data_IF_744185830812
#
_entry.id   IF_744185830812
#
_cell.length_a   1.000
_cell.length_b   1.000
_cell.length_c   1.000
_cell.angle_alpha   90.00
_cell.angle_beta   90.00
_cell.angle_gamma   90.00
#
_symmetry.space_group_name_H-M   'P 1'
#
loop_
_entity.id
_entity.type
_entity.pdbx_description
1 polymer ?
#
# COMPACT_ATOMS: atom_id res chain seq x y z
N UNK A 1 -7.69 -7.79 -13.07
CA UNK A 1 -6.13 -8.81 -12.39
C UNK A 1 -6.38 -8.41 -11.24
N UNK A 2 -5.71 -10.05 -10.67
CA UNK A 2 -5.57 -10.06 -9.02
C UNK A 2 -4.09 -10.01 -9.45
N UNK A 3 -3.86 -8.83 -8.27
CA UNK A 3 -2.52 -8.95 -7.59
C UNK A 3 -2.56 -9.72 -6.21
N UNK A 4 -1.06 -10.20 -6.26
CA UNK A 4 -0.78 -11.54 -4.96
C UNK A 4 -1.21 -10.30 -3.34
N UNK A 5 -1.24 -10.92 -2.98
CA UNK A 5 -1.42 -10.21 -1.49
C UNK A 5 -0.39 -9.74 -1.17
N UNK A 6 0.43 -8.82 -0.46
CA UNK A 6 1.38 -8.43 -0.12
C UNK A 6 1.98 -8.43 1.23
N UNK A 7 0.79 -8.81 1.93
CA UNK A 7 1.28 -9.27 3.50
C UNK A 7 -0.56 -10.41 3.75
N UNK A 8 0.21 -11.30 4.58
CA UNK A 8 -0.92 -12.47 5.18
C UNK A 8 -0.96 -12.39 6.71
N UNK A 9 -2.09 -12.14 7.10
CA UNK A 9 -2.45 -11.70 8.53
C UNK A 9 -2.98 -13.39 9.17
N UNK A 10 -2.24 -13.42 10.27
CA UNK A 10 -3.02 -15.10 10.54
C UNK A 10 -2.75 -15.13 12.41
N UNK A 11 -3.46 -15.85 12.69
CA UNK A 11 -4.20 -16.23 14.13
C UNK A 11 -4.01 -15.16 15.00
N UNK A 12 -3.89 -14.83 15.72
CA UNK A 12 -4.39 -13.25 17.25
C UNK A 12 -4.09 -12.41 16.18
N UNK A 13 -3.57 -12.12 15.57
CA UNK A 13 -3.55 -10.69 14.80
C UNK A 13 -4.71 -11.06 13.69
N UNK A 14 -5.10 -11.91 12.77
CA UNK A 14 -6.47 -11.98 12.56
C UNK A 14 -7.47 -11.36 13.30
N UNK A 15 -7.89 -11.92 14.43
CA UNK A 15 -8.77 -11.44 15.09
C UNK A 15 -8.82 -10.76 15.80
N UNK A 16 -7.64 -9.91 16.12
CA UNK A 16 -7.51 -8.62 16.32
C UNK A 16 -7.96 -7.23 15.20
N UNK A 17 -7.59 -7.66 14.03
CA UNK A 17 -8.09 -7.10 13.15
C UNK A 17 -9.69 -6.64 12.38
N UNK A 18 -10.42 -8.00 12.91
CA UNK A 18 -11.44 -8.26 13.03
C UNK A 18 -12.43 -7.34 14.13
N UNK A 19 -11.78 -7.98 15.04
CA UNK A 19 -12.34 -7.20 16.25
C UNK A 19 -12.46 -5.49 16.61
N UNK A 20 -11.71 -4.89 15.90
CA UNK A 20 -10.98 -3.54 14.97
C UNK A 20 -12.45 -3.25 14.58
N UNK A 21 -12.29 -3.88 13.16
CA UNK A 21 -13.34 -3.83 12.15
C UNK A 21 -14.85 -4.10 12.48
N UNK A 22 -15.27 -4.51 13.89
CA UNK A 22 -16.64 -4.49 14.34
C UNK A 22 -16.49 -3.44 15.16
N UNK A 23 -15.32 -2.67 16.07
CA UNK A 23 -15.15 -1.62 16.69
C UNK A 23 -15.23 -0.34 16.34
N UNK A 24 -14.71 0.01 15.56
CA UNK A 24 -14.64 0.91 14.45
C UNK A 24 -15.78 0.80 13.34
N UNK A 25 -16.75 -0.29 13.07
CA UNK A 25 -17.68 -0.36 12.37
C UNK A 25 -17.36 -0.12 11.16
N UNK A 26 -16.22 -1.06 10.67
CA UNK A 26 -15.57 -0.42 9.09
C UNK A 26 -16.90 -1.52 8.42
N UNK A 27 -17.10 -0.74 7.19
CA UNK A 27 -17.89 -0.73 5.90
C UNK A 27 -17.09 -2.12 5.36
N UNK A 28 -17.82 -2.63 5.30
CA UNK A 28 -16.75 -4.00 4.12
C UNK A 28 -17.94 -4.57 3.28
N UNK A 29 -17.46 -4.63 2.18
CA UNK A 29 -18.32 -5.25 0.77
C UNK A 29 -18.02 -6.76 1.04
N UNK A 30 -19.19 -7.61 1.08
CA UNK A 30 -19.45 -8.51 0.69
C UNK A 30 -20.05 -9.06 -0.45
N UNK A 31 -18.86 -10.23 -1.13
CA UNK A 31 -19.12 -10.82 -2.34
C UNK A 31 -19.55 -12.35 -2.56
N UNK A 32 -20.31 -13.13 -3.24
CA UNK A 32 -20.17 -14.31 -3.60
C UNK A 32 -18.81 -14.77 -4.85
N UNK A 33 -17.95 -15.28 -4.35
CA UNK A 33 -16.90 -15.30 -5.41
C UNK A 33 -17.86 -16.32 -6.89
N UNK A 34 -16.67 -15.66 -7.76
CA UNK A 34 -17.17 -16.03 -9.20
C UNK A 34 -18.55 -15.44 -10.24
N UNK A 35 -19.30 -14.45 -9.10
CA UNK A 35 -20.46 -14.08 -9.64
C UNK A 35 -20.49 -12.64 -9.32
N UNK A 36 -21.13 -11.49 -10.15
CA UNK A 36 -21.45 -10.14 -9.93
C UNK A 36 -22.07 -9.51 -8.77
N UNK A 37 -22.67 -10.80 -7.64
CA UNK A 37 -23.28 -10.42 -6.66
C UNK A 37 -21.99 -9.82 -5.58
N UNK A 38 -22.78 -8.57 -5.23
CA UNK A 38 -21.97 -7.92 -3.72
C UNK A 38 -22.39 -6.81 -3.32
N UNK A 39 -22.34 -6.80 -2.03
CA UNK A 39 -23.30 -5.54 -1.25
C UNK A 39 -22.61 -5.18 -0.40
N UNK A 40 -22.93 -4.20 0.27
CA UNK A 40 -21.96 -3.38 1.89
C UNK A 40 -22.90 -4.16 2.77
N UNK A 41 -21.71 -4.28 3.59
CA UNK A 41 -21.89 -5.15 4.97
C UNK A 41 -21.27 -4.84 5.94
N UNK A 42 -21.31 -5.21 7.53
CA UNK A 42 -20.89 -4.67 8.65
C UNK A 42 -20.44 -6.37 9.29
N UNK A 43 -19.58 -6.23 9.54
CA UNK A 43 -18.95 -7.07 11.07
C UNK A 43 -19.66 -6.79 12.32
N UNK A 44 -20.84 -7.59 12.92
CA UNK A 44 -21.17 -7.34 13.91
C UNK A 44 -20.91 -7.19 15.33
N UNK A 45 -20.03 -8.73 15.20
CA UNK A 45 -19.07 -9.42 16.58
C UNK A 45 -18.89 -10.64 15.80
N UNK A 46 -17.87 -11.08 17.02
CA UNK A 46 -17.62 -12.38 16.86
C UNK A 46 -17.92 -13.10 18.05
N UNK A 47 -18.18 -14.00 18.38
CA UNK A 47 -18.78 -14.99 19.40
C UNK A 47 -17.95 -16.51 18.96
N UNK A 48 -17.92 -17.34 20.03
CA UNK A 48 -17.93 -18.89 20.49
C UNK A 48 -18.65 -19.87 20.88
N UNK A 49 -19.16 -20.58 19.60
CA UNK A 49 -19.94 -21.17 20.11
C UNK A 49 -19.42 -22.89 20.18
N UNK A 50 -19.43 -24.02 21.14
CA UNK A 50 -18.16 -24.79 21.55
C UNK A 50 -16.91 -25.06 20.98
N UNK A 51 -16.48 -25.12 20.43
CA UNK A 51 -14.95 -25.42 19.45
C UNK A 51 -14.72 -24.15 18.68
N UNK A 52 -16.22 -23.82 17.69
CA UNK A 52 -16.04 -23.11 16.71
C UNK A 52 -15.78 -21.00 17.22
N UNK A 53 -15.26 -20.47 16.63
CA UNK A 53 -15.34 -18.92 16.66
C UNK A 53 -15.86 -18.70 15.03
N UNK A 54 -17.16 -17.39 15.69
CA UNK A 54 -18.32 -17.30 14.95
C UNK A 54 -18.26 -16.10 14.56
N UNK A 55 -18.36 -15.52 13.39
CA UNK A 55 -18.00 -14.32 12.39
C UNK A 55 -19.72 -13.61 12.56
N UNK A 56 -20.38 -12.75 12.78
CA UNK A 56 -21.71 -12.43 12.59
C UNK A 56 -21.36 -10.95 11.29
N UNK A 57 -22.16 -11.48 10.25
CA UNK A 57 -22.22 -10.03 9.39
C UNK A 57 -23.63 -9.77 9.13
N UNK A 58 -24.07 -8.37 9.30
CA UNK A 58 -24.94 -7.91 8.15
C UNK A 58 -24.69 -7.61 6.68
N UNK A 59 -25.80 -7.96 5.86
CA UNK A 59 -25.35 -7.76 4.48
C UNK A 59 -26.91 -7.58 3.94
N UNK A 60 -27.68 -8.18 2.94
CA UNK A 60 -28.52 -7.79 2.43
C UNK A 60 -29.09 -9.21 2.54
N UNK A 61 -30.44 -9.18 2.17
CA UNK A 61 -31.61 -10.08 2.62
C UNK A 61 -31.66 -11.22 1.92
N UNK A 62 -30.87 -10.89 0.94
CA UNK A 62 -30.82 -11.87 -0.83
C UNK A 62 -29.65 -12.93 -0.78
N UNK A 63 -29.11 -13.10 0.81
CA UNK A 63 -27.94 -13.94 0.87
C UNK A 63 -28.05 -15.49 0.99
N UNK A 64 -29.12 -15.88 1.62
CA UNK A 64 -30.06 -16.67 1.31
C UNK A 64 -30.47 -17.46 0.48
N UNK A 65 -31.20 -17.36 -0.55
CA UNK A 65 -31.59 -17.64 -1.90
C UNK A 65 -30.20 -17.65 -2.85
N UNK A 66 -29.40 -16.48 -2.50
CA UNK A 66 -28.07 -17.21 -3.67
C UNK A 66 -26.86 -18.08 -3.41
N UNK A 67 -27.00 -18.04 -2.23
CA UNK A 67 -26.29 -19.24 -1.23
C UNK A 67 -26.40 -20.53 -2.04
N UNK A 68 -28.22 -21.01 -1.65
CA UNK A 68 -29.03 -22.11 -2.25
C UNK A 68 -28.71 -21.80 -3.93
N UNK A 69 -29.08 -20.95 -4.58
CA UNK A 69 -28.58 -21.08 -6.05
C UNK A 69 -27.75 -21.68 -6.61
N UNK A 70 -26.53 -21.13 -5.85
CA UNK A 70 -25.11 -21.13 -6.23
C UNK A 70 -24.53 -22.72 -5.54
N UNK A 71 -24.92 -23.20 -4.81
CA UNK A 71 -24.30 -24.11 -4.00
C UNK A 71 -22.71 -24.00 -3.40
N UNK A 72 -22.65 -23.10 -2.97
CA UNK A 72 -21.22 -22.69 -2.62
C UNK A 72 -22.09 -22.19 -0.96
N UNK A 73 -20.80 -22.18 -0.46
CA UNK A 73 -21.00 -21.98 1.51
C UNK A 73 -19.99 -21.18 2.09
N UNK A 74 -19.88 -20.01 0.91
CA UNK A 74 -18.07 -19.06 1.13
C UNK A 74 -18.70 -17.86 0.62
N UNK A 75 -18.33 -16.92 1.30
CA UNK A 75 -18.44 -15.17 1.02
C UNK A 75 -17.01 -14.78 1.27
N UNK A 76 -16.47 -13.60 -0.17
CA UNK A 76 -15.74 -13.00 -0.35
C UNK A 76 -16.05 -11.58 0.34
N UNK A 77 -15.12 -11.69 1.50
CA UNK A 77 -15.04 -9.88 2.37
C UNK A 77 -14.07 -9.22 2.07
N UNK A 78 -14.20 -8.42 1.24
CA UNK A 78 -13.04 -7.17 1.41
C UNK A 78 -13.48 -5.88 2.40
N UNK A 79 -12.34 -5.38 2.88
CA UNK A 79 -12.04 -4.31 3.67
C UNK A 79 -11.36 -3.00 3.23
N UNK A 80 -11.28 -1.99 3.55
CA UNK A 80 -10.61 -1.12 3.31
C UNK A 80 -9.80 -0.09 4.24
N UNK A 81 -8.46 -0.91 4.96
CA UNK A 81 -7.98 -0.23 5.85
C UNK A 81 -7.86 1.38 5.99
N UNK A 82 -7.62 1.72 7.13
CA UNK A 82 -7.30 3.49 7.57
C UNK A 82 -6.35 3.63 6.73
N UNK A 83 -5.77 3.27 6.29
CA UNK A 83 -4.17 3.53 5.44
C UNK A 83 -4.00 3.21 4.01
N UNK A 84 -5.77 2.74 3.49
CA UNK A 84 -6.22 2.83 2.14
C UNK A 84 -5.32 1.06 1.57
N UNK A 85 -4.81 0.45 2.29
CA UNK A 85 -4.79 -1.24 2.18
C UNK A 85 -5.87 -1.97 1.90
N UNK A 86 -6.21 -2.85 0.87
CA UNK A 86 -7.61 -3.31 0.76
C UNK A 86 -6.75 -5.13 1.70
N UNK A 87 -7.47 -5.03 2.51
CA UNK A 87 -8.13 -6.73 3.03
C UNK A 87 -9.19 -8.04 2.51
N UNK A 88 -8.97 -8.76 2.44
CA UNK A 88 -10.28 -9.05 1.80
C UNK A 88 -9.38 -11.19 2.37
N UNK A 89 -10.88 -11.23 2.76
CA UNK A 89 -10.56 -13.13 3.66
C UNK A 89 -12.27 -13.64 2.97
N UNK A 90 -11.95 -15.33 3.49
CA UNK A 90 -12.66 -16.08 3.01
C UNK A 90 -13.44 -16.52 4.15
N UNK A 91 -15.22 -16.35 4.24
CA UNK A 91 -15.99 -16.65 5.32
C UNK A 91 -16.45 -18.01 5.06
N UNK A 92 -16.36 -19.30 5.38
CA UNK A 92 -17.60 -20.30 5.21
C UNK A 92 -18.49 -19.91 6.03
N UNK A 93 -20.07 -19.88 5.43
CA UNK A 93 -20.87 -19.72 5.96
C UNK A 93 -21.78 -20.75 6.69
N UNK A 94 -21.99 -20.49 7.84
CA UNK A 94 -22.35 -21.85 8.78
C UNK A 94 -24.34 -21.90 8.57
N UNK A 95 -24.94 -20.05 8.80
CA UNK A 95 -26.10 -20.42 8.42
C UNK A 95 -26.79 -18.75 8.25
N UNK A 96 -28.17 -18.38 7.66
CA UNK A 96 -28.34 -17.27 6.98
C UNK A 96 -29.99 -16.82 7.89
N UNK A 97 -30.06 -16.17 8.09
CA UNK A 97 -31.24 -16.13 8.78
C UNK A 97 -31.93 -13.70 8.37
N UNK A 98 -32.37 -13.73 7.09
CA UNK A 98 -32.53 -12.40 6.76
C UNK A 98 -31.23 -12.07 6.38
N UNK A 99 -31.10 -10.83 6.67
CA UNK A 99 -30.21 -9.62 6.34
C UNK A 99 -28.47 -10.07 7.23
N UNK A 100 -29.02 -11.41 8.24
CA UNK A 100 -27.77 -11.77 8.99
C UNK A 100 -27.07 -13.25 8.47
N UNK A 101 -25.62 -13.15 7.79
CA UNK A 101 -24.68 -14.56 7.90
C UNK A 101 -24.24 -14.55 9.38
N UNK A 102 -23.73 -15.77 9.64
CA UNK A 102 -22.55 -16.35 10.94
C UNK A 102 -22.03 -17.17 9.76
N UNK A 103 -20.59 -16.88 9.60
CA UNK A 103 -19.90 -17.61 9.35
C UNK A 103 -18.63 -17.84 10.42
N UNK A 104 -18.45 -19.15 9.95
CA UNK A 104 -16.77 -19.22 10.57
C UNK A 104 -15.87 -18.14 10.69
N UNK A 105 -15.03 -17.77 11.86
CA UNK A 105 -14.51 -16.88 11.30
C UNK A 105 -12.82 -17.37 10.82
N UNK A 106 -12.80 -16.02 9.71
CA UNK A 106 -11.69 -16.27 8.77
C UNK A 106 -10.29 -16.96 9.62
N UNK A 107 -9.54 -17.59 9.49
CA UNK A 107 -8.27 -18.01 9.89
C UNK A 107 -7.16 -17.20 9.29
N UNK A 108 -7.28 -16.66 8.05
CA UNK A 108 -6.10 -15.91 7.41
C UNK A 108 -6.85 -14.51 6.74
N UNK A 109 -6.40 -14.12 6.61
CA UNK A 109 -6.68 -12.20 5.96
C UNK A 109 -5.39 -11.77 5.37
N UNK A 110 -6.09 -11.70 3.89
CA UNK A 110 -4.67 -11.28 2.81
C UNK A 110 -5.00 -9.86 2.84
N UNK A 111 -4.09 -8.78 2.53
CA UNK A 111 -3.55 -7.95 2.57
C UNK A 111 -2.82 -7.48 1.37
N UNK A 112 -3.67 -6.55 0.61
CA UNK A 112 -2.92 -6.03 -0.46
C UNK A 112 -2.74 -4.70 -0.95
N UNK A 113 -1.19 -4.47 -0.19
CA UNK A 113 -0.60 -3.15 -0.46
C UNK A 113 -0.05 -2.74 -1.47
N UNK A 114 -0.99 -1.61 -2.71
CA UNK A 114 -0.55 -1.61 -3.46
C UNK A 114 0.84 -0.38 -3.82
N UNK A 115 0.25 0.59 -2.82
CA UNK A 115 1.08 1.60 -2.62
C UNK A 115 2.58 1.68 -1.84
N UNK A 116 3.67 1.80 -1.94
CA UNK A 116 4.88 2.04 -1.93
C UNK A 116 5.31 2.98 -0.81
N UNK A 117 4.56 4.26 -0.75
CA UNK A 117 4.58 5.39 0.32
C UNK A 117 3.56 5.50 0.50
N UNK A 118 3.78 5.86 2.12
CA UNK A 118 2.43 6.39 3.26
C UNK A 118 2.00 8.03 2.67
N UNK A 119 0.83 8.28 2.44
CA UNK A 119 -0.08 9.47 1.94
C UNK A 119 -0.21 9.92 3.06
N UNK A 120 0.28 11.45 3.13
CA UNK A 120 -0.28 12.16 3.97
C UNK A 120 -1.90 12.97 3.51
N UNK A 121 -2.50 13.61 4.07
CA UNK A 121 -4.01 14.21 3.85
C UNK A 121 -2.70 15.98 4.22
N UNK A 122 -3.17 16.87 3.00
CA UNK A 122 -2.82 17.88 3.23
C UNK A 122 -3.60 18.80 4.25
N UNK A 123 -2.66 19.48 4.73
CA UNK A 123 -3.03 20.89 5.84
C UNK A 123 -3.50 21.56 4.84
N UNK A 124 -4.96 22.37 5.42
CA UNK A 124 -5.22 23.78 4.92
C UNK A 124 -4.10 24.61 4.55
N UNK A 125 -4.22 25.33 3.41
CA UNK A 125 -3.18 26.08 3.26
C UNK A 125 -1.73 25.73 2.03
N UNK A 126 -2.03 23.66 2.05
CA UNK A 126 -0.65 23.10 1.13
C UNK A 126 -1.09 23.43 -0.46
N UNK A 127 -0.15 24.23 -1.17
CA UNK A 127 -0.50 24.14 -2.46
C UNK A 127 1.07 23.89 -3.59
N UNK A 128 0.68 23.52 -4.57
CA UNK A 128 1.64 22.93 -5.48
C UNK A 128 1.73 23.91 -6.64
N UNK A 129 2.76 24.43 -6.69
CA UNK A 129 3.06 25.43 -8.14
C UNK A 129 3.89 24.68 -9.11
N UNK A 130 3.59 24.77 -10.42
CA UNK A 130 4.30 24.48 -11.41
C UNK A 130 4.26 25.65 -12.71
N UNK A 131 5.77 25.25 -13.85
CA UNK A 131 5.24 25.88 -14.67
C UNK A 131 4.19 25.05 -16.09
N UNK A 132 3.78 25.27 -16.99
CA UNK A 132 2.98 24.86 -17.78
C UNK A 132 3.61 25.05 -19.18
N UNK A 133 4.08 26.59 -19.36
CA UNK A 133 4.58 27.03 -20.07
C UNK A 133 5.80 27.62 -19.41
N UNK A 134 6.68 28.31 -20.69
CA UNK A 134 7.40 29.46 -20.40
C UNK A 134 6.59 31.21 -19.97
N UNK A 135 5.23 31.33 -20.01
CA UNK A 135 4.65 32.03 -19.69
C UNK A 135 3.28 32.01 -18.68
N UNK A 136 3.12 30.66 -18.62
CA UNK A 136 2.39 30.17 -17.50
C UNK A 136 2.67 29.48 -16.80
N UNK A 137 2.35 30.34 -15.11
CA UNK A 137 2.05 29.40 -13.92
C UNK A 137 0.94 28.74 -13.92
N UNK A 138 0.97 27.27 -13.80
CA UNK A 138 -0.07 26.71 -12.43
C UNK A 138 0.23 26.27 -11.28
N UNK A 139 -1.39 26.55 -10.46
CA UNK A 139 -1.52 26.49 -9.10
C UNK A 139 -2.61 25.26 -9.10
N UNK A 140 -2.67 25.01 -7.60
CA UNK A 140 -3.55 24.29 -7.16
C UNK A 140 -3.79 23.61 -5.65
N UNK A 141 -4.58 23.61 -5.59
CA UNK A 141 -4.43 23.09 -3.59
C UNK A 141 -4.21 21.30 -3.53
N UNK A 142 -3.48 21.09 -2.71
CA UNK A 142 -3.28 19.80 -2.62
C UNK A 142 -4.40 19.03 -1.56
N UNK A 143 -4.89 18.01 -2.27
CA UNK A 143 -5.83 17.12 -1.28
C UNK A 143 -4.84 15.99 -0.58
N UNK A 144 -3.72 15.42 -0.97
CA UNK A 144 -2.97 14.19 -0.87
C UNK A 144 -1.65 14.16 -1.11
N UNK A 145 -0.39 13.75 -0.42
CA UNK A 145 0.75 13.83 -1.00
C UNK A 145 1.37 12.89 -0.27
N UNK A 146 2.49 12.03 -1.01
CA UNK A 146 3.61 10.99 -0.35
C UNK A 146 4.96 11.25 -0.77
N UNK A 147 5.82 10.56 -1.07
CA UNK A 147 7.12 10.59 -1.11
C UNK A 147 6.77 10.09 -2.64
N UNK A 148 6.28 9.79 -3.41
CA UNK A 148 5.70 9.45 -4.18
C UNK A 148 5.07 10.13 -5.65
N UNK A 149 4.46 11.39 -5.30
CA UNK A 149 3.57 11.58 -5.71
C UNK A 149 2.70 12.45 -4.92
N UNK A 150 1.75 14.06 -5.41
CA UNK A 150 0.98 14.39 -4.72
C UNK A 150 -0.64 14.30 -5.83
N UNK A 151 -1.78 14.57 -5.32
CA UNK A 151 -2.63 14.59 -5.72
C UNK A 151 -3.56 16.44 -5.39
N UNK A 152 -3.90 17.10 -6.85
CA UNK A 152 -4.39 18.42 -6.40
C UNK A 152 -5.38 18.51 -7.14
N UNK A 153 -6.09 19.82 -6.82
CA UNK A 153 -7.09 20.50 -7.52
C UNK A 153 -6.96 21.68 -7.92
N UNK A 154 -6.63 21.86 -9.44
CA UNK A 154 -5.90 23.05 -9.95
C UNK A 154 -7.37 24.43 -9.62
N UNK A 155 -6.27 25.59 -9.50
CA UNK A 155 -7.27 26.86 -9.38
C UNK A 155 -7.85 27.41 -10.50
N UNK A 156 -7.52 27.00 -11.81
CA UNK A 156 -7.94 26.92 -13.37
C UNK A 156 -7.85 25.76 -14.06
N UNK A 157 -8.81 25.53 -15.27
CA UNK A 157 -8.47 24.92 -16.15
C UNK A 157 -7.31 24.32 -16.40
N UNK A 158 -6.67 23.26 -16.43
CA UNK A 158 -5.39 22.69 -17.08
C UNK A 158 -5.09 21.83 -18.20
N UNK A 159 -4.96 21.94 -19.22
CA UNK A 159 -4.70 21.12 -20.53
C UNK A 159 -3.93 19.99 -20.20
N UNK A 160 -3.73 19.48 -19.04
CA UNK A 160 -3.28 18.38 -18.60
C UNK A 160 -4.00 16.52 -18.70
N UNK A 161 -3.12 15.80 -19.49
CA UNK A 161 -3.49 14.60 -19.59
C UNK A 161 -2.59 13.86 -18.86
N UNK A 162 -3.35 12.33 -18.96
CA UNK A 162 -2.69 10.89 -18.06
C UNK A 162 -1.53 10.93 -19.11
N UNK A 163 -0.15 10.61 -18.76
CA UNK A 163 1.04 10.78 -19.10
C UNK A 163 1.81 11.91 -19.28
N UNK A 164 0.93 12.96 -19.11
CA UNK A 164 1.90 14.37 -19.67
C UNK A 164 3.27 14.49 -18.44
N UNK A 165 3.96 15.04 -18.84
CA UNK A 165 5.58 15.73 -18.38
C UNK A 165 4.96 16.92 -17.67
N UNK A 166 5.09 17.48 -16.20
CA UNK A 166 4.94 18.35 -15.63
C UNK A 166 6.51 18.59 -14.93
N UNK A 167 7.34 19.89 -15.21
CA UNK A 167 8.58 20.03 -14.59
C UNK A 167 8.29 21.29 -13.41
N UNK A 168 9.63 21.50 -12.84
CA UNK A 168 9.81 22.25 -11.80
C UNK A 168 8.96 22.60 -10.93
N UNK A 169 8.42 21.64 -10.39
CA UNK A 169 7.00 21.79 -9.14
C UNK A 169 7.56 22.18 -8.27
N UNK A 170 6.75 22.67 -7.28
CA UNK A 170 6.98 23.56 -5.93
C UNK A 170 5.78 22.96 -5.27
N UNK A 171 5.66 21.72 -4.36
CA UNK A 171 4.79 22.02 -3.09
C UNK A 171 5.43 22.85 -1.83
N UNK A 172 4.50 23.30 -1.87
CA UNK A 172 4.66 23.90 -0.49
C UNK A 172 3.65 24.02 0.50
N UNK A 173 4.11 23.48 1.78
CA UNK A 173 3.14 22.55 3.10
C UNK A 173 3.39 24.02 4.22
N UNK A 174 2.63 24.19 4.96
CA UNK A 174 2.13 25.22 5.78
C UNK A 174 3.12 24.75 7.27
N UNK A 175 3.86 25.29 8.04
CA UNK A 175 4.49 25.06 8.99
C UNK A 175 4.97 25.82 9.91
N UNK A 176 4.52 26.30 11.21
CA UNK A 176 4.21 27.21 12.20
C UNK A 176 4.56 28.43 11.73
N UNK A 177 3.66 28.92 10.79
CA UNK A 177 3.66 30.43 10.56
C UNK A 177 4.87 30.30 9.50
N UNK A 178 5.51 29.35 8.91
CA UNK A 178 6.24 29.55 7.57
C UNK A 178 5.70 28.52 6.20
N UNK A 179 6.19 28.36 5.35
CA UNK A 179 6.23 27.43 4.07
C UNK A 179 6.91 26.63 4.29
N UNK A 180 7.36 25.12 4.11
CA UNK A 180 8.41 23.91 4.00
C UNK A 180 8.17 24.07 2.50
N UNK A 181 9.40 24.15 1.53
CA UNK A 181 9.37 24.50 0.16
C UNK A 181 9.56 23.22 -0.16
N UNK A 182 9.03 22.27 -0.86
CA UNK A 182 9.66 20.93 -1.31
C UNK A 182 9.77 20.63 -3.20
N UNK A 183 10.74 20.98 -3.47
CA UNK A 183 11.12 21.27 -5.19
C UNK A 183 11.04 19.74 -5.43
N UNK A 184 10.69 19.43 -6.71
CA UNK A 184 10.29 18.56 -7.43
C UNK A 184 10.66 18.81 -8.78
N UNK A 185 11.89 17.98 -9.41
CA UNK A 185 12.27 18.35 -11.10
C UNK A 185 11.54 17.68 -11.79
N UNK A 186 10.71 17.06 -11.73
CA UNK A 186 10.15 16.33 -12.47
C UNK A 186 9.24 15.47 -12.27
N UNK A 187 7.74 15.36 -12.57
CA UNK A 187 6.32 14.47 -12.35
C UNK A 187 5.59 13.90 -13.86
N UNK A 188 5.24 12.97 -13.64
CA UNK A 188 4.52 12.42 -14.67
C UNK A 188 2.43 12.62 -14.30
N UNK A 189 1.62 12.55 -14.82
CA UNK A 189 0.69 12.77 -14.48
C UNK A 189 -0.16 11.14 -14.94
N UNK A 190 -0.54 10.46 -13.62
CA UNK A 190 -0.88 9.72 -13.89
C UNK A 190 -2.64 9.46 -13.71
N UNK A 191 -3.23 10.41 -13.32
CA UNK A 191 -4.54 10.24 -13.50
C UNK A 191 -5.18 11.52 -13.32
N UNK A 192 -6.20 12.09 -14.02
CA UNK A 192 -7.48 12.91 -14.25
C UNK A 192 -8.60 12.65 -13.73
N UNK A 193 -9.14 12.53 -12.63
CA UNK A 193 -10.75 12.09 -12.15
C UNK A 193 -11.42 13.57 -12.14
N UNK A 194 -12.47 13.11 -13.05
CA UNK A 194 -13.63 14.30 -12.58
C UNK A 194 -14.32 14.63 -11.27
N UNK A 195 -14.06 16.22 -10.79
CA UNK A 195 -13.96 16.63 -9.87
C UNK A 195 -15.85 16.35 -9.37
N UNK A 196 -16.05 17.05 -8.52
CA UNK A 196 -17.97 17.17 -8.05
C UNK A 196 -17.69 17.87 -8.89
N UNK A 197 -16.66 19.54 -9.13
CA UNK A 197 -17.43 20.35 -10.50
C UNK A 197 -16.33 19.72 -11.50
N UNK A 198 -17.14 19.84 -12.40
CA UNK A 198 -16.08 19.06 -13.86
C UNK A 198 -15.16 20.05 -14.17
N UNK A 199 -15.07 21.23 -14.03
CA UNK A 199 -14.54 22.31 -14.67
C UNK A 199 -12.83 22.09 -13.27
N UNK A 200 -13.36 21.57 -12.22
CA UNK A 200 -12.08 21.03 -11.38
C UNK A 200 -11.39 19.97 -10.99
N UNK A 201 -11.40 19.28 -12.16
CA UNK A 201 -10.72 17.70 -12.04
C UNK A 201 -9.75 17.76 -10.94
N UNK A 202 -9.68 16.24 -10.37
CA UNK A 202 -8.29 16.16 -9.68
C UNK A 202 -7.42 15.19 -10.22
N UNK A 203 -6.22 16.17 -10.28
CA UNK A 203 -4.90 15.36 -10.93
C UNK A 203 -4.23 14.65 -9.62
N UNK A 204 -3.72 13.02 -10.49
CA UNK A 204 -2.59 12.69 -9.49
C UNK A 204 -1.27 12.66 -10.21
N UNK A 205 -0.33 12.94 -9.77
CA UNK A 205 1.40 13.34 -10.16
C UNK A 205 2.10 12.01 -9.17
N UNK A 206 2.47 11.39 -10.45
CA UNK A 206 3.69 10.60 -9.76
C UNK A 206 5.12 11.09 -9.62
N UNK A 207 5.96 11.44 -8.70
CA UNK A 207 7.54 12.34 -8.80
C UNK A 207 8.44 11.17 -9.66
N UNK A 208 8.93 11.90 -10.77
CA UNK A 208 9.65 11.46 -11.77
C UNK A 208 11.31 11.28 -10.51
N UNK A 209 11.51 12.93 -10.29
CA UNK A 209 12.97 13.19 -9.94
C UNK A 209 12.47 14.08 -8.75
N UNK A 210 13.75 13.76 -7.44
CA UNK A 210 13.52 14.82 -6.44
C UNK A 210 15.17 14.58 -6.02
N UNK A 211 15.77 15.70 -6.04
CA UNK A 211 17.49 15.53 -5.40
C UNK A 211 17.46 14.85 -3.98
N UNK A 212 18.55 14.22 -3.79
CA UNK A 212 18.78 13.45 -2.08
C UNK A 212 18.69 14.14 -1.77
N UNK A 213 19.15 15.27 -1.37
CA UNK A 213 18.51 16.07 -0.03
C UNK A 213 17.12 16.45 0.37
N UNK A 214 16.59 17.06 -1.01
CA UNK A 214 15.17 16.80 -1.23
C UNK A 214 14.45 16.06 -0.66
N UNK A 215 14.87 14.72 -1.18
CA UNK A 215 14.01 13.32 -0.81
C UNK A 215 14.19 13.25 0.90
N UNK A 216 15.12 13.55 1.21
CA UNK A 216 15.57 13.50 2.61
C UNK A 216 14.40 14.12 3.58
N UNK A 217 14.90 15.73 3.36
CA UNK A 217 14.12 16.25 3.67
C UNK A 217 12.27 16.09 4.24
N UNK A 218 11.70 15.82 2.69
CA UNK A 218 10.78 15.61 2.51
C UNK A 218 10.22 14.25 3.61
N UNK A 219 11.28 13.18 3.44
CA UNK A 219 10.98 12.07 3.75
C UNK A 219 10.74 12.49 5.51
N UNK A 220 11.43 12.89 6.14
CA UNK A 220 11.55 13.30 7.42
C UNK A 220 10.28 14.39 7.70
N UNK A 221 9.99 15.21 7.18
CA UNK A 221 8.77 15.78 7.10
C UNK A 221 7.25 14.60 7.60
N UNK A 222 7.33 13.89 6.24
CA UNK A 222 6.35 12.71 6.29
C UNK A 222 6.35 12.13 7.21
N UNK A 223 7.28 11.43 7.94
CA UNK A 223 7.49 10.56 9.38
C UNK A 223 7.07 11.72 10.12
N UNK A 224 7.90 12.78 10.74
CA UNK A 224 7.45 13.63 11.51
C UNK A 224 5.84 13.76 11.74
N UNK A 225 4.97 14.13 10.66
CA UNK A 225 3.64 14.47 10.47
C UNK A 225 2.79 12.89 10.85
N UNK A 226 3.21 11.40 10.09
CA UNK A 226 2.78 10.43 10.48
C UNK A 226 3.00 9.97 12.33
N UNK A 227 4.08 10.29 12.62
CA UNK A 227 4.09 10.39 14.61
C UNK A 227 3.32 11.10 15.19
N UNK A 228 3.35 12.09 14.42
CA UNK A 228 1.92 13.06 15.11
C UNK A 228 0.58 12.47 15.18
N UNK A 229 0.48 12.17 14.02
CA UNK A 229 -1.50 11.59 13.54
C UNK A 229 -1.42 10.24 14.94
N UNK A 230 0.01 9.38 14.85
CA UNK A 230 -0.32 8.25 15.71
C UNK A 230 -0.72 8.37 17.06
N UNK A 231 0.15 9.79 17.72
CA UNK A 231 0.17 9.99 18.46
C UNK A 231 -1.61 10.59 19.19
N UNK A 232 -2.67 10.71 18.13
CA UNK A 232 -3.69 11.16 18.45
C UNK A 232 -4.90 10.65 18.14
N UNK A 233 -4.64 8.99 17.23
CA UNK A 233 -5.51 8.83 16.93
C UNK A 233 -5.28 7.13 17.61
N UNK A 234 -4.86 7.07 18.58
CA UNK A 234 -4.78 5.14 19.18
C UNK A 234 -4.59 3.97 18.23
N UNK A 235 -4.06 4.51 17.21
CA UNK A 235 -4.25 3.52 16.03
C UNK A 235 -3.01 1.88 16.13
N UNK A 236 -4.13 0.06 16.41
CA UNK A 236 -2.96 -0.68 16.60
C UNK A 236 -1.75 -0.32 15.83
N UNK A 237 -0.65 -0.71 16.41
CA UNK A 237 0.60 -0.46 15.83
C UNK A 237 0.54 -1.36 14.64
N UNK A 238 0.20 -2.67 14.61
CA UNK A 238 0.62 -3.68 13.06
C UNK A 238 -0.40 -3.63 12.00
N UNK A 239 -1.78 -2.29 12.29
CA UNK A 239 -1.99 -1.91 10.86
C UNK A 239 -0.80 -0.80 10.20
N UNK A 240 0.30 -0.69 11.18
CA UNK A 240 1.36 0.71 10.38
C UNK A 240 2.37 -0.34 10.03
N UNK A 241 2.98 -1.33 10.11
CA UNK A 241 3.84 -2.24 9.83
C UNK A 241 3.55 -2.08 8.11
N UNK A 242 4.18 -1.47 7.46
CA UNK A 242 4.11 -1.71 5.67
C UNK A 242 4.71 -3.57 5.95
N UNK A 243 4.45 -4.26 4.78
CA UNK A 243 4.88 -5.43 4.46
C UNK A 243 6.07 -5.61 4.77
N UNK A 244 6.69 -6.37 5.61
CA UNK A 244 7.82 -7.02 6.47
C UNK A 244 7.83 -7.57 5.18
N UNK A 245 9.46 -7.06 4.87
CA UNK A 245 10.45 -8.08 3.67
C UNK A 245 10.05 -9.46 4.34
N UNK A 246 9.60 -9.87 3.57
CA UNK A 246 9.47 -11.82 3.83
C UNK A 246 11.15 -11.83 3.45
N UNK A 247 11.83 -12.59 4.49
CA UNK A 247 13.49 -13.10 5.01
C UNK A 247 13.24 -14.01 3.40
N UNK A 248 13.40 -13.72 2.39
CA UNK A 248 13.94 -14.36 1.37
C UNK A 248 14.36 -16.04 1.60
N UNK A 249 13.89 -17.13 0.99
CA UNK A 249 14.67 -18.62 1.19
C UNK A 249 15.99 -18.28 1.67
N UNK A 250 16.22 -18.41 2.68
CA UNK A 250 17.34 -18.85 3.52
C UNK A 250 17.95 -20.27 2.49
N UNK A 251 18.85 -20.22 1.10
CA UNK A 251 19.16 -21.30 0.64
C UNK A 251 19.65 -22.32 1.38
N UNK A 252 19.39 -23.35 1.70
CA UNK A 252 19.84 -24.25 2.19
C UNK A 252 20.99 -25.05 1.04
N UNK A 253 21.95 -24.38 1.84
CA UNK A 253 23.40 -25.51 0.85
C UNK A 253 23.26 -26.46 1.12
N UNK A 254 23.53 -27.13 0.31
CA UNK A 254 23.32 -28.45 0.09
C UNK A 254 24.80 -29.12 1.14
N UNK A 255 24.49 -30.17 2.16
CA UNK A 255 25.45 -30.96 2.42
C UNK A 255 26.72 -31.84 1.55
N UNK A 256 27.39 -31.14 1.67
CA UNK A 256 28.26 -32.19 1.02
C UNK A 256 28.75 -33.62 1.04
N UNK A 257 28.05 -34.42 -0.02
CA UNK A 257 28.54 -36.10 0.26
C UNK A 257 30.34 -35.98 0.46
N UNK A 258 30.36 -37.29 0.95
CA UNK A 258 31.56 -37.15 1.66
C UNK A 258 31.98 -38.51 0.23
N UNK A 259 33.17 -38.21 0.15
CA UNK A 259 33.87 -38.97 -1.20
C UNK A 259 35.40 -39.36 -0.62
N UNK A 260 36.04 -40.10 0.54
CA UNK A 260 37.35 -40.48 0.00
C UNK A 260 37.65 -41.29 -1.45
N UNK A 261 38.62 -41.11 -1.30
CA UNK A 261 39.58 -41.79 -2.45
C UNK A 261 40.87 -41.02 -2.43
N UNK A 262 41.86 -41.45 -1.91
CA UNK A 262 43.32 -41.96 -2.48
C UNK A 262 44.42 -40.94 -3.18
N UNK A 263 45.40 -40.36 -2.68
CA UNK A 263 46.81 -40.31 -3.52
C UNK A 263 47.29 -41.08 -4.47
N UNK A 264 48.48 -41.00 -4.97
CA UNK A 264 49.93 -39.85 -4.77
C UNK A 264 50.23 -39.32 -5.83
N UNK A 265 51.37 -38.40 -5.40
CA UNK A 265 52.38 -38.39 -5.87
C UNK A 265 52.40 -37.81 -7.63
N UNK A 266 53.23 -36.78 -7.31
CA UNK A 266 54.24 -36.13 -8.65
C UNK A 266 54.92 -34.96 -8.23
N UNK A 267 56.29 -34.70 -8.29
CA UNK A 267 57.51 -33.83 -8.31
C UNK A 267 57.28 -32.14 -8.90
N UNK A 268 57.76 -31.55 -8.00
CA UNK A 268 58.72 -30.51 -8.38
C UNK A 268 58.97 -29.70 -9.83
N UNK A 269 59.04 -28.58 -9.62
CA UNK A 269 60.05 -27.53 -10.15
C UNK A 269 58.93 -26.09 -10.25
N UNK A 270 59.62 -24.57 -9.92
CA UNK A 270 60.74 -23.80 -9.70
C UNK A 270 60.43 -22.86 -10.45
N UNK A 271 60.95 -21.13 -9.73
CA UNK A 271 61.35 -20.02 -10.22
C UNK A 271 59.96 -19.63 -10.85
N UNK A 272 60.18 -18.13 -11.13
CA UNK A 272 60.81 -16.96 -10.51
C UNK A 272 60.12 -15.83 -10.63
N UNK A 273 60.44 -14.59 -10.36
CA UNK A 273 60.80 -13.17 -10.56
C UNK A 273 59.79 -12.47 -11.40
N UNK A 274 59.16 -11.66 -10.94
CA UNK A 274 59.79 -10.24 -11.09
C UNK A 274 58.88 -9.36 -12.30
N UNK A 275 58.78 -7.63 -12.15
CA UNK A 275 58.54 -6.58 -13.19
C UNK A 275 57.13 -6.21 -12.78
N UNK A 276 56.88 -5.18 -11.89
CA UNK A 276 57.63 -4.00 -12.03
C UNK A 276 57.45 -2.80 -13.13
N UNK A 277 56.56 -1.77 -13.15
CA UNK A 277 56.44 -1.13 -14.30
C UNK A 277 54.62 -0.53 -14.15
N UNK A 278 54.04 0.25 -13.37
CA UNK A 278 54.87 2.14 -13.38
C UNK A 278 53.92 2.54 -14.81
N UNK A 279 53.41 3.59 -14.10
CA UNK A 279 53.39 5.47 -14.59
C UNK A 279 52.18 5.31 -15.83
N UNK A 280 51.52 5.87 -15.98
CA UNK A 280 50.92 7.39 -15.89
C UNK A 280 49.67 7.65 -16.29
N UNK A 281 49.14 8.44 -16.05
CA UNK A 281 48.31 9.80 -15.91
C UNK A 281 48.21 10.44 -17.57
N UNK A 282 47.22 11.40 -17.61
CA UNK A 282 46.63 12.58 -18.89
C UNK A 282 45.76 12.01 -19.84
N UNK A 283 44.88 11.63 -20.21
CA UNK A 283 44.11 13.21 -19.51
C UNK A 283 42.77 13.35 -19.73
#
# INVERSE_FOLDING_TARGET
>A
MNQPPTDIILGRRAFELLQYIIDSRGRCRISLPDTALGSAALLLRMEKQGNMDLLLIQGNSDWEEALASSGKSELLLEYNDENGGRCHFMVEVVRTFGERVWGKTPPVIYRVQRRMFFRLKAQPGTEVGFKIDPRQEARGIVRDYSLGGLAFWPESPLPLKTEDLVEDLRLRIPAGGSFTEIAIYAAVVRRVEPGTDPEKPLYALEFLGMSRRTRRQFAAHILGEKRRLLRQFKIPPFLLEGPRAQPGPIGCLPTGTTQDRSSPRAKSRKAARRGEGGLKYIF
#
